data_IF_044040158129
#
_entry.id   IF_044040158129
#
_cell.length_a   1.000
_cell.length_b   1.000
_cell.length_c   1.000
_cell.angle_alpha   90.00
_cell.angle_beta   90.00
_cell.angle_gamma   90.00
#
_symmetry.space_group_name_H-M   'P 1'
#
loop_
_entity.id
_entity.type
_entity.pdbx_description
1 polymer ?
#
# COMPACT_ATOMS: atom_id res chain seq x y z
N UNK A 1 2.12 3.53 17.35
CA UNK A 1 1.26 2.78 16.39
C UNK A 1 2.61 1.90 14.99
N UNK A 2 2.95 2.73 14.29
CA UNK A 2 3.60 1.34 13.13
C UNK A 2 4.60 0.51 14.16
N UNK A 3 5.53 0.71 15.03
CA UNK A 3 6.42 -0.31 15.86
C UNK A 3 5.64 -1.36 16.96
N UNK A 4 3.77 -1.13 17.23
CA UNK A 4 3.20 -1.39 18.20
C UNK A 4 2.98 -2.86 17.79
N UNK A 5 3.16 -3.80 18.59
CA UNK A 5 2.75 -5.27 18.16
C UNK A 5 1.35 -5.48 18.60
N UNK A 6 1.24 -4.86 19.50
CA UNK A 6 -0.59 -4.73 19.95
C UNK A 6 -1.54 -4.04 19.03
N UNK A 7 -0.92 -2.99 17.89
CA UNK A 7 -2.06 -2.86 17.28
C UNK A 7 -2.12 -3.79 15.56
N UNK A 8 -3.30 -4.56 16.41
CA UNK A 8 -3.98 -5.44 14.87
C UNK A 8 -3.06 -5.13 13.52
N UNK A 9 -3.10 -5.84 12.81
CA UNK A 9 -2.66 -5.79 11.57
C UNK A 9 -3.60 -5.03 10.65
N UNK A 10 -4.99 -5.52 10.88
CA UNK A 10 -6.32 -5.06 10.10
C UNK A 10 -6.25 -3.74 10.20
N UNK A 11 -6.07 -2.93 11.63
CA UNK A 11 -6.00 -1.36 11.86
C UNK A 11 -4.88 -0.87 11.60
N UNK A 12 -3.78 -0.99 11.28
CA UNK A 12 -2.89 -0.71 10.29
C UNK A 12 -3.04 -0.33 8.62
N UNK A 13 -3.64 -1.13 8.40
CA UNK A 13 -3.84 -1.48 6.91
C UNK A 13 -5.92 -0.45 7.12
N UNK A 14 -6.69 -0.12 7.65
CA UNK A 14 -7.15 0.57 7.70
C UNK A 14 -6.96 2.34 7.76
N UNK A 15 -5.71 2.31 8.49
CA UNK A 15 -5.93 3.49 8.80
C UNK A 15 -4.45 4.28 7.40
N UNK A 16 -3.99 3.28 7.08
CA UNK A 16 -3.40 3.15 5.62
C UNK A 16 -4.20 3.89 4.88
N UNK A 17 -5.17 3.06 4.69
CA UNK A 17 -6.48 3.54 3.33
C UNK A 17 -7.36 4.78 3.64
N UNK A 18 -7.29 5.02 5.09
CA UNK A 18 -8.23 6.26 5.27
C UNK A 18 -7.34 7.18 5.28
N UNK A 19 -6.25 7.53 5.53
CA UNK A 19 -5.55 8.81 5.78
C UNK A 19 -4.27 9.14 4.71
N UNK A 20 -3.68 7.80 3.85
CA UNK A 20 -2.70 7.65 3.15
C UNK A 20 -3.23 7.79 1.68
N UNK A 21 -4.17 7.36 1.37
CA UNK A 21 -4.97 6.45 0.14
C UNK A 21 -5.44 8.20 -0.25
N UNK A 22 -6.13 8.65 0.68
CA UNK A 22 -7.53 10.00 0.53
C UNK A 22 -6.56 11.24 0.35
N UNK A 23 -5.01 11.31 1.08
CA UNK A 23 -4.47 12.13 0.81
C UNK A 23 -3.67 12.00 -0.57
N UNK A 24 -3.23 10.87 -0.92
CA UNK A 24 -2.38 10.44 -2.27
C UNK A 24 -3.75 10.98 -3.85
N UNK A 25 -5.00 10.49 -3.08
CA UNK A 25 -5.89 10.53 -4.17
C UNK A 25 -6.16 12.09 -4.72
N UNK A 26 -6.25 12.73 -3.01
CA UNK A 26 -6.55 14.67 -3.30
C UNK A 26 -4.95 15.08 -3.81
N UNK A 27 -3.74 14.51 -3.38
CA UNK A 27 -2.96 15.34 -4.65
C UNK A 27 -2.44 14.97 -5.57
N UNK A 28 -3.32 13.64 -6.32
CA UNK A 28 -3.47 13.28 -7.17
C UNK A 28 -4.51 14.27 -8.33
N UNK A 29 -5.63 14.37 -7.74
CA UNK A 29 -6.60 15.87 -8.35
C UNK A 29 -6.27 16.83 -8.49
N UNK A 30 -5.20 17.47 -7.42
CA UNK A 30 -4.59 18.71 -7.27
C UNK A 30 -3.30 19.13 -8.09
N UNK A 31 -2.55 17.90 -8.80
CA UNK A 31 -1.79 18.00 -9.49
C UNK A 31 -1.76 16.62 -10.31
N UNK A 32 -2.12 17.35 -12.00
CA UNK A 32 -2.13 16.61 -13.05
C UNK A 32 -1.01 15.80 -13.42
N UNK A 33 -0.92 14.06 -12.86
CA UNK A 33 -0.12 13.60 -12.90
C UNK A 33 -0.79 12.11 -13.56
N UNK A 34 -1.05 11.96 -14.58
CA UNK A 34 -1.07 10.72 -15.33
C UNK A 34 0.06 9.31 -15.24
N UNK A 35 -0.22 8.51 -15.02
CA UNK A 35 0.87 7.02 -15.10
C UNK A 35 2.39 6.93 -14.07
N UNK A 36 3.00 7.79 -14.20
CA UNK A 36 4.12 7.85 -13.22
C UNK A 36 3.54 8.12 -11.96
N UNK A 37 2.63 8.39 -11.34
CA UNK A 37 1.95 8.78 -10.08
C UNK A 37 1.75 7.44 -9.56
N UNK A 38 1.06 6.95 -10.44
CA UNK A 38 0.21 5.71 -10.03
C UNK A 38 1.67 4.36 -10.06
N UNK A 39 2.59 4.32 -10.65
CA UNK A 39 3.64 3.80 -10.48
C UNK A 39 4.48 3.88 -9.28
N UNK A 40 4.65 4.99 -9.16
CA UNK A 40 4.76 5.48 -7.44
C UNK A 40 4.10 5.14 -6.09
N UNK A 41 2.87 5.34 -6.67
CA UNK A 41 1.63 4.46 -5.82
C UNK A 41 2.12 3.38 -5.49
N UNK A 42 1.87 2.51 -6.51
CA UNK A 42 2.14 0.92 -5.94
C UNK A 42 3.83 0.97 -5.25
N UNK A 43 4.90 1.22 -6.06
CA UNK A 43 5.88 0.91 -5.47
C UNK A 43 5.32 1.57 -3.92
N UNK A 44 5.21 2.44 -3.48
CA UNK A 44 4.95 2.91 -2.47
C UNK A 44 4.20 1.88 -1.31
N UNK A 45 3.12 1.58 -1.89
CA UNK A 45 1.65 0.38 -1.68
C UNK A 45 2.69 -0.82 -1.10
N UNK A 46 3.85 -0.82 -1.86
CA UNK A 46 4.41 -2.79 -1.80
C UNK A 46 5.20 -2.28 -0.35
N UNK A 47 6.06 -1.07 -0.52
CA UNK A 47 7.00 -0.94 0.62
C UNK A 47 6.73 -0.49 1.59
N UNK A 48 5.47 -0.16 2.25
CA UNK A 48 4.21 -0.20 3.36
C UNK A 48 3.99 -1.19 3.35
N UNK A 49 3.16 -1.91 2.81
CA UNK A 49 2.58 -3.67 3.36
C UNK A 49 3.64 -4.65 3.67
N UNK A 50 5.49 -4.25 3.01
CA UNK A 50 6.24 -5.16 3.82
C UNK A 50 7.06 -4.34 5.21
N UNK A 51 6.78 -3.20 5.41
CA UNK A 51 6.87 -2.87 6.74
C UNK A 51 5.86 -3.08 7.52
N UNK A 52 4.66 -2.96 7.50
CA UNK A 52 3.53 -3.30 8.39
C UNK A 52 3.56 -4.87 8.39
N UNK A 53 3.80 -6.42 7.28
CA UNK A 53 3.97 -7.60 7.33
C UNK A 53 5.50 -7.85 7.97
N UNK A 54 6.25 -6.87 8.33
CA UNK A 54 7.54 -6.91 9.28
C UNK A 54 8.45 -7.86 8.38
N UNK A 55 8.55 -7.76 7.21
CA UNK A 55 9.57 -8.38 5.81
C UNK A 55 10.33 -7.54 5.98
N UNK A 56 11.63 -8.12 5.91
CA UNK A 56 13.09 -7.78 5.89
C UNK A 56 13.47 -8.04 4.30
N UNK A 57 14.11 -6.77 3.54
CA UNK A 57 14.53 -7.06 2.31
C UNK A 57 15.22 -8.33 1.82
N UNK A 58 15.80 -8.58 2.98
CA UNK A 58 16.47 -10.10 3.38
C UNK A 58 15.87 -11.40 2.80
N UNK A 59 14.89 -11.45 3.27
CA UNK A 59 13.65 -12.51 3.47
C UNK A 59 13.27 -12.77 1.97
N UNK A 60 13.63 -12.29 0.89
CA UNK A 60 13.50 -12.13 -0.66
C UNK A 60 12.21 -12.56 -1.14
N UNK A 61 10.93 -12.16 -0.48
CA UNK A 61 9.80 -12.40 -0.59
C UNK A 61 9.45 -12.01 -1.59
N UNK A 62 8.61 -12.87 -2.81
CA UNK A 62 7.94 -12.13 -3.89
C UNK A 62 6.64 -11.35 -3.37
N UNK A 63 6.25 -10.18 -4.16
CA UNK A 63 5.39 -9.31 -4.11
C UNK A 63 4.42 -10.26 -3.98
N UNK A 64 3.85 -10.89 -4.42
CA UNK A 64 2.82 -11.79 -4.49
C UNK A 64 2.25 -12.67 -2.94
N UNK A 65 3.40 -12.99 -2.79
CA UNK A 65 3.32 -13.54 -1.52
C UNK A 65 2.92 -12.36 0.15
N UNK A 66 3.84 -11.04 0.20
CA UNK A 66 3.35 -10.08 0.76
C UNK A 66 2.08 -9.74 0.82
N UNK A 67 0.78 -9.58 -0.57
CA UNK A 67 -0.27 -9.08 -0.82
C UNK A 67 -1.30 -10.19 -0.30
N UNK A 68 -1.09 -11.86 -0.51
CA UNK A 68 -1.77 -12.81 0.32
C UNK A 68 -1.44 -12.88 1.25
N UNK A 69 -0.24 -11.78 2.25
CA UNK A 69 -0.32 -12.05 3.90
C UNK A 69 -1.06 -10.82 4.07
N UNK A 70 -1.02 -9.48 3.39
CA UNK A 70 -2.20 -8.66 3.79
C UNK A 70 -3.74 -8.51 3.49
N UNK A 71 -3.63 -9.90 2.94
CA UNK A 71 -5.29 -10.14 2.41
C UNK A 71 -5.66 -9.03 1.67
N UNK A 72 -4.99 -8.48 0.98
CA UNK A 72 -4.97 -7.04 -0.07
C UNK A 72 -4.91 -7.65 -1.35
N UNK A 73 -6.01 -8.39 -2.07
CA UNK A 73 -6.31 -8.35 -3.38
C UNK A 73 -6.30 -6.92 -3.88
N UNK A 74 -5.13 -6.79 -4.71
CA UNK A 74 -4.51 -6.27 -6.03
C UNK A 74 -5.67 -5.20 -6.65
N UNK A 75 -5.55 -4.17 -6.23
CA UNK A 75 -5.87 -2.31 -6.70
C UNK A 75 -5.60 -2.15 -7.84
N UNK A 76 -5.00 -2.95 -8.53
CA UNK A 76 -4.35 -2.72 -9.92
C UNK A 76 -5.32 -3.64 -10.92
N UNK A 77 -6.88 -4.10 -10.73
CA UNK A 77 -7.89 -4.01 -11.16
C UNK A 77 -8.65 -2.74 -11.14
N UNK A 78 -8.65 -2.14 -10.21
CA UNK A 78 -9.38 -0.84 -10.62
C UNK A 78 -8.91 0.43 -11.14
N UNK A 79 -7.90 0.70 -11.23
CA UNK A 79 -7.24 1.09 -11.87
C UNK A 79 -7.29 1.04 -13.66
N UNK A 80 -7.95 0.06 -14.41
CA UNK A 80 -7.91 -0.04 -15.81
C UNK A 80 -9.25 0.15 -15.78
N UNK A 81 -10.37 0.35 -15.25
CA UNK A 81 -11.61 0.95 -15.46
C UNK A 81 -12.05 2.12 -15.00
N UNK A 82 -11.18 3.30 -15.03
CA UNK A 82 -11.34 5.10 -15.48
C UNK A 82 -10.55 5.19 -16.50
#
# INVERSE_FOLDING_TARGET
>A
LWNNHDVSFKIKVGVYKSAVLTTLLYGAESWTLFRKHINQLDSFHMRYLRIISNIKPSDHIPNREVLTKCNISTYSLDISYV
#
